data_IF_949671793931
#
_entry.id   IF_949671793931
#
_cell.length_a   1.000
_cell.length_b   1.000
_cell.length_c   1.000
_cell.angle_alpha   90.00
_cell.angle_beta   90.00
_cell.angle_gamma   90.00
#
_symmetry.space_group_name_H-M   'P 1'
#
loop_
_entity.id
_entity.type
_entity.pdbx_description
1 polymer ?
#
# COMPACT_ATOMS: atom_id res chain seq x y z
N UNK A 1 41.51 14.32 -2.93
CA UNK A 1 40.01 13.40 -3.07
C UNK A 1 40.62 12.30 -4.01
N UNK A 2 41.59 12.20 -4.77
CA UNK A 2 41.65 11.20 -5.63
C UNK A 2 42.31 9.82 -5.09
N UNK A 3 43.05 10.20 -3.57
CA UNK A 3 43.48 9.34 -3.09
C UNK A 3 42.59 8.44 -2.11
N UNK A 4 41.18 8.58 -2.13
CA UNK A 4 40.17 8.22 -1.31
C UNK A 4 39.52 7.72 -1.73
N UNK A 5 39.54 7.96 -3.13
CA UNK A 5 38.74 6.94 -4.14
C UNK A 5 39.27 5.52 -4.88
N UNK A 6 40.43 5.70 -4.72
CA UNK A 6 41.25 5.02 -5.07
C UNK A 6 41.22 3.45 -3.82
N UNK A 7 41.49 3.89 -2.52
CA UNK A 7 40.98 3.27 -1.31
C UNK A 7 39.99 2.25 -1.14
N UNK A 8 39.15 3.00 -1.72
CA UNK A 8 37.56 2.70 -1.93
C UNK A 8 37.16 1.10 -2.72
N UNK A 9 37.79 0.98 -3.50
CA UNK A 9 37.90 0.21 -4.66
C UNK A 9 39.20 -1.26 -4.10
N UNK A 10 39.90 -1.22 -3.19
CA UNK A 10 40.95 -1.86 -2.66
C UNK A 10 40.35 -2.64 -1.51
N UNK A 11 39.32 -2.34 -0.84
CA UNK A 11 38.31 -2.69 0.21
C UNK A 11 37.48 -3.98 -0.08
N UNK A 12 38.08 -5.14 0.13
CA UNK A 12 37.34 -6.28 -0.79
C UNK A 12 35.67 -6.33 -0.12
N UNK A 13 35.55 -5.76 1.53
CA UNK A 13 34.13 -5.72 2.02
C UNK A 13 33.29 -4.69 1.33
N UNK A 14 33.89 -3.68 0.64
CA UNK A 14 32.88 -2.67 -0.09
C UNK A 14 33.37 -3.28 -1.42
N UNK A 15 33.51 -3.88 -2.14
CA UNK A 15 33.32 -4.80 -3.00
C UNK A 15 32.24 -5.65 -2.76
N UNK A 16 32.38 -6.55 -1.86
CA UNK A 16 31.20 -7.70 -1.55
C UNK A 16 30.03 -7.42 -1.35
N UNK A 17 30.36 -5.87 -0.39
CA UNK A 17 28.64 -4.87 -0.29
C UNK A 17 28.04 -4.94 -1.29
N UNK A 18 29.17 -3.96 -2.18
CA UNK A 18 28.25 -3.28 -3.68
C UNK A 18 27.66 -4.63 -4.22
N UNK A 19 28.20 -5.48 -4.36
CA UNK A 19 28.28 -6.76 -5.45
C UNK A 19 26.84 -7.62 -4.93
N UNK A 20 26.59 -8.01 -3.44
CA UNK A 20 25.63 -8.04 -2.90
C UNK A 20 24.45 -7.73 -2.95
N UNK A 21 24.45 -5.93 -2.54
CA UNK A 21 23.38 -5.35 -2.24
C UNK A 21 22.76 -5.20 -4.17
N UNK A 22 23.89 -4.98 -4.96
CA UNK A 22 23.30 -4.80 -6.07
C UNK A 22 22.47 -6.55 -6.88
N UNK A 23 23.16 -7.22 -6.37
CA UNK A 23 22.70 -8.77 -6.86
C UNK A 23 21.41 -8.47 -6.71
N UNK A 24 21.06 -8.50 -4.90
CA UNK A 24 19.52 -8.55 -4.29
C UNK A 24 18.52 -7.63 -4.73
N UNK A 25 18.99 -6.73 -5.00
CA UNK A 25 18.29 -5.51 -5.53
C UNK A 25 17.78 -5.67 -7.16
N UNK A 26 18.77 -6.50 -7.74
CA UNK A 26 18.53 -6.88 -9.25
C UNK A 26 17.23 -7.67 -8.92
N UNK A 27 17.48 -8.92 -8.42
CA UNK A 27 16.26 -10.29 -7.96
C UNK A 27 15.10 -9.18 -7.78
N UNK A 28 15.25 -8.34 -6.43
CA UNK A 28 13.89 -7.55 -5.77
C UNK A 28 13.02 -7.12 -7.04
N UNK A 29 13.94 -6.01 -8.25
CA UNK A 29 13.26 -5.87 -9.26
C UNK A 29 12.84 -6.59 -10.11
N UNK A 30 13.72 -7.51 -10.71
CA UNK A 30 13.13 -8.99 -11.38
C UNK A 30 11.88 -9.33 -10.74
N UNK A 31 11.49 -9.83 -9.15
CA UNK A 31 10.65 -10.16 -8.70
C UNK A 31 10.66 -12.07 -9.06
N UNK A 32 11.62 -12.45 -9.34
CA UNK A 32 11.81 -13.75 -9.49
C UNK A 32 13.28 -14.18 -10.18
N UNK A 33 14.27 -14.93 -9.69
CA UNK A 33 14.62 -15.71 -10.21
C UNK A 33 14.53 -16.71 -10.86
N UNK A 34 14.92 -16.90 -11.99
CA UNK A 34 14.74 -17.59 -12.94
C UNK A 34 15.16 -19.47 -12.69
N UNK A 35 14.80 -20.08 -12.80
CA UNK A 35 15.04 -21.38 -12.35
C UNK A 35 15.05 -21.86 -10.36
N UNK A 36 14.68 -20.53 -10.06
CA UNK A 36 14.33 -20.65 -8.56
C UNK A 36 12.94 -20.03 -7.96
N UNK A 37 12.67 -20.71 -7.01
CA UNK A 37 11.64 -20.48 -6.41
C UNK A 37 11.62 -19.15 -5.01
N UNK A 38 12.20 -18.58 -5.23
CA UNK A 38 12.94 -16.99 -4.00
C UNK A 38 12.06 -16.16 -5.14
N UNK A 39 11.01 -15.87 -3.85
CA UNK A 39 10.10 -14.48 -3.65
C UNK A 39 11.22 -13.72 -3.42
N UNK A 40 10.85 -12.33 -3.23
CA UNK A 40 11.19 -11.36 -2.88
C UNK A 40 12.25 -10.74 -1.78
N UNK A 41 11.09 -11.33 -0.67
CA UNK A 41 11.19 -11.67 1.19
C UNK A 41 12.47 -12.94 0.56
N UNK A 42 12.29 -14.17 -0.05
CA UNK A 42 13.72 -14.99 0.22
C UNK A 42 15.00 -14.07 -0.49
N UNK A 43 14.62 -13.49 -1.17
CA UNK A 43 16.09 -12.68 -2.00
C UNK A 43 16.37 -11.72 -0.99
N UNK A 44 15.75 -10.76 -0.62
CA UNK A 44 16.30 -9.89 1.04
C UNK A 44 17.06 -10.57 2.08
N UNK A 45 16.04 -11.54 2.19
CA UNK A 45 17.20 -12.49 3.59
C UNK A 45 17.96 -12.82 2.96
N UNK A 46 18.05 -13.71 2.10
CA UNK A 46 19.74 -14.24 1.44
C UNK A 46 20.80 -13.15 1.02
N UNK A 47 19.87 -12.02 1.25
CA UNK A 47 20.83 -10.90 0.84
C UNK A 47 21.86 -10.48 2.07
N UNK A 48 21.13 -9.98 2.98
CA UNK A 48 21.26 -10.30 4.54
C UNK A 48 22.07 -11.03 5.12
N UNK A 49 22.12 -12.37 4.63
CA UNK A 49 22.76 -13.69 5.35
C UNK A 49 24.03 -13.15 4.61
N UNK A 50 24.46 -13.24 3.70
CA UNK A 50 25.74 -13.06 2.43
C UNK A 50 26.41 -11.83 3.29
N UNK A 51 25.80 -10.74 3.25
CA UNK A 51 26.25 -9.52 3.79
C UNK A 51 27.30 -9.63 5.66
N UNK A 52 26.23 -10.77 6.49
CA UNK A 52 27.04 -11.13 7.45
C UNK A 52 27.78 -12.55 7.50
N UNK A 53 27.67 -13.91 6.38
CA UNK A 53 28.06 -14.93 5.82
C UNK A 53 30.04 -13.97 5.29
N UNK A 54 29.76 -12.91 4.56
CA UNK A 54 31.58 -12.29 4.16
C UNK A 54 31.59 -11.60 5.19
N UNK A 55 31.37 -11.21 6.27
CA UNK A 55 31.70 -10.49 6.84
C UNK A 55 31.76 -8.83 6.94
N UNK A 56 30.99 -8.73 6.08
CA UNK A 56 30.96 -6.83 5.58
C UNK A 56 29.90 -6.25 7.20
N UNK A 57 29.00 -7.10 7.64
CA UNK A 57 28.08 -6.44 8.52
C UNK A 57 28.49 -7.72 9.48
N UNK A 58 28.61 -7.37 11.38
CA UNK A 58 28.48 -8.55 12.26
C UNK A 58 27.39 -8.73 12.47
N UNK A 59 27.05 -9.51 13.38
CA UNK A 59 25.43 -10.03 13.43
C UNK A 59 25.13 -9.28 14.06
N UNK A 60 25.81 -8.28 15.18
CA UNK A 60 25.28 -7.29 16.19
C UNK A 60 24.90 -6.20 15.21
N UNK A 61 25.57 -5.78 14.27
CA UNK A 61 25.02 -4.98 13.11
C UNK A 61 24.21 -4.85 12.68
N UNK A 62 23.70 -6.34 12.16
CA UNK A 62 22.66 -6.70 11.12
C UNK A 62 21.28 -6.36 12.42
N UNK A 63 21.49 -6.93 13.74
CA UNK A 63 20.67 -6.79 14.69
C UNK A 63 20.00 -5.58 14.66
N UNK A 64 20.64 -4.58 14.90
CA UNK A 64 20.56 -3.02 15.04
C UNK A 64 19.96 -2.49 13.63
N UNK A 65 20.22 -3.19 12.55
CA UNK A 65 19.41 -2.64 11.26
C UNK A 65 17.94 -3.05 11.24
N UNK A 66 17.43 -3.71 11.84
CA UNK A 66 16.27 -4.05 12.10
C UNK A 66 15.46 -2.59 12.50
N UNK A 67 14.93 -2.20 12.16
CA UNK A 67 13.96 -1.39 13.13
C UNK A 67 12.23 -1.93 13.17
N UNK A 68 12.27 -2.77 14.55
CA UNK A 68 11.17 -3.09 15.59
C UNK A 68 10.36 -1.93 15.53
N UNK A 69 10.54 -0.98 15.56
CA UNK A 69 9.30 0.03 15.69
C UNK A 69 8.24 -0.23 14.27
N UNK A 70 9.12 -0.08 13.46
CA UNK A 70 7.87 -0.14 11.90
C UNK A 70 7.41 -1.45 11.42
N UNK A 71 8.11 -2.73 12.05
CA UNK A 71 7.70 -4.42 12.27
C UNK A 71 6.63 -4.00 12.99
N UNK A 72 6.44 -3.56 14.51
CA UNK A 72 5.60 -3.57 15.21
C UNK A 72 4.13 -3.01 14.95
N UNK A 73 4.53 -1.35 14.06
CA UNK A 73 3.11 -0.86 13.77
C UNK A 73 2.79 -1.70 12.71
N UNK A 74 3.75 -2.17 11.90
CA UNK A 74 2.59 -2.72 10.44
C UNK A 74 1.97 -3.91 11.06
N UNK A 75 2.25 -5.05 12.29
CA UNK A 75 1.93 -6.08 12.77
C UNK A 75 0.76 -5.65 13.15
N UNK A 76 0.31 -4.26 13.96
CA UNK A 76 -0.70 -3.76 14.64
C UNK A 76 -1.64 -3.20 13.40
N UNK A 77 -1.04 -2.92 12.60
CA UNK A 77 -1.89 -2.17 11.72
C UNK A 77 -2.90 -3.31 10.58
N UNK A 78 -2.26 -4.56 10.71
CA UNK A 78 -2.35 -5.75 10.09
C UNK A 78 -3.71 -5.89 10.62
N UNK A 79 -3.41 -6.31 12.22
CA UNK A 79 -4.30 -6.97 12.75
C UNK A 79 -5.42 -6.20 12.91
N UNK A 80 -5.65 -4.96 13.15
CA UNK A 80 -6.84 -3.32 12.80
C UNK A 80 -7.66 -3.74 11.34
N UNK A 81 -6.65 -4.05 10.19
CA UNK A 81 -7.31 -3.97 8.89
C UNK A 81 -8.23 -5.58 8.75
N UNK A 82 -7.33 -6.53 9.66
CA UNK A 82 -7.52 -8.20 9.45
C UNK A 82 -9.34 -7.89 10.66
N UNK A 83 -9.26 -7.17 11.74
CA UNK A 83 -10.93 -6.78 12.51
C UNK A 83 -11.89 -6.18 11.21
N UNK A 84 -11.56 -5.15 10.71
CA UNK A 84 -12.07 -4.07 9.80
C UNK A 84 -12.66 -4.99 8.78
N UNK A 85 -12.09 -6.33 8.21
CA UNK A 85 -12.55 -6.88 7.20
C UNK A 85 -13.34 -8.06 7.62
N UNK A 86 -13.05 -8.49 8.76
CA UNK A 86 -14.10 -9.60 9.56
C UNK A 86 -15.40 -8.95 9.86
N UNK A 87 -15.00 -7.99 10.26
CA UNK A 87 -16.50 -7.03 10.65
C UNK A 87 -17.68 -6.97 9.41
N UNK A 88 -16.90 -6.75 8.34
CA UNK A 88 -18.15 -7.03 6.61
C UNK A 88 -17.85 -5.27 7.19
N UNK A 89 -16.85 -4.12 7.84
CA UNK A 89 -16.97 -2.68 7.10
C UNK A 89 -16.44 -2.63 5.92
N UNK A 90 -15.75 -3.57 4.97
CA UNK A 90 -15.62 -3.12 3.22
C UNK A 90 -16.90 -3.30 3.08
N UNK A 91 -17.63 -4.54 2.67
CA UNK A 91 -18.54 -4.77 2.85
C UNK A 91 -20.22 -3.74 2.49
N UNK A 92 -19.70 -2.74 3.38
CA UNK A 92 -20.62 -1.50 3.54
C UNK A 92 -20.11 -0.55 2.98
N UNK A 93 -18.65 -0.37 2.62
CA UNK A 93 -18.02 0.39 1.99
C UNK A 93 -19.27 0.14 0.69
N UNK A 94 -18.32 -0.76 0.36
CA UNK A 94 -18.73 -1.67 -1.07
C UNK A 94 -20.33 -1.53 -1.17
N UNK A 95 -21.20 -1.53 -0.58
CA UNK A 95 -22.78 -1.24 -0.71
C UNK A 95 -22.85 0.34 -0.69
N UNK A 96 -22.23 0.83 0.17
CA UNK A 96 -22.18 2.39 -0.68
C UNK A 96 -22.12 3.22 -1.95
N UNK A 97 -20.58 2.59 -2.09
CA UNK A 97 -20.34 2.93 -3.58
C UNK A 97 -21.40 2.72 -4.87
N UNK A 98 -22.01 1.75 -4.47
CA UNK A 98 -22.69 0.76 -5.68
C UNK A 98 -24.17 1.63 -5.56
N UNK A 99 -24.77 2.56 -4.38
CA UNK A 99 -25.72 2.96 -4.40
C UNK A 99 -25.55 4.40 -5.24
N UNK A 100 -24.23 4.66 -5.30
CA UNK A 100 -24.53 6.32 -5.84
C UNK A 100 -23.83 5.90 -7.20
N UNK A 101 -23.12 4.74 -7.14
CA UNK A 101 -22.40 4.59 -8.90
C UNK A 101 -23.18 4.28 -10.13
N UNK A 102 -24.45 5.48 -9.95
CA UNK A 102 -25.23 4.84 -11.23
C UNK A 102 -24.35 5.65 -12.93
N UNK A 103 -23.63 6.01 -13.10
CA UNK A 103 -22.33 6.53 -13.75
C UNK A 103 -21.49 5.47 -13.77
N UNK A 104 -20.44 5.11 -14.89
CA UNK A 104 -19.38 4.32 -14.85
C UNK A 104 -18.32 5.28 -14.32
N UNK A 105 -17.80 6.86 -14.47
CA UNK A 105 -17.10 7.48 -14.18
C UNK A 105 -17.27 7.50 -12.54
N UNK A 106 -18.48 8.63 -12.51
CA UNK A 106 -18.56 8.15 -10.48
C UNK A 106 -17.96 6.95 -10.07
N UNK A 107 -18.12 5.57 -10.45
CA UNK A 107 -17.79 4.59 -9.65
C UNK A 107 -16.35 4.23 -10.02
N UNK A 108 -15.21 5.22 -11.10
CA UNK A 108 -14.17 5.08 -11.05
C UNK A 108 -13.24 5.76 -9.87
N UNK A 109 -14.28 6.87 -10.18
CA UNK A 109 -14.01 8.40 -8.44
C UNK A 109 -14.43 7.57 -7.04
N UNK A 110 -15.20 6.65 -7.08
CA UNK A 110 -15.65 6.23 -5.73
C UNK A 110 -14.44 5.53 -4.98
N UNK A 111 -13.88 4.45 -6.38
CA UNK A 111 -13.07 3.39 -6.06
C UNK A 111 -11.75 4.20 -5.58
N UNK A 112 -11.45 5.33 -6.48
CA UNK A 112 -10.10 5.91 -6.56
C UNK A 112 -9.82 6.18 -4.95
N UNK A 113 -11.19 7.32 -4.92
CA UNK A 113 -11.40 7.98 -3.69
C UNK A 113 -11.50 6.97 -2.44
N UNK A 114 -12.17 6.24 -2.18
CA UNK A 114 -11.93 5.10 -1.07
C UNK A 114 -10.79 4.62 -0.91
N UNK A 115 -10.15 3.91 -2.21
CA UNK A 115 -8.91 3.31 -2.26
C UNK A 115 -7.53 3.82 -1.25
N UNK A 116 -8.02 5.36 -1.76
CA UNK A 116 -6.63 6.48 -1.34
C UNK A 116 -7.06 6.56 -0.04
N UNK A 117 -8.21 6.87 -0.02
CA UNK A 117 -8.36 7.39 1.29
C UNK A 117 -8.22 6.12 2.47
N UNK A 118 -8.40 5.30 2.13
CA UNK A 118 -8.33 3.83 3.17
C UNK A 118 -6.38 3.77 3.31
N UNK A 119 -5.97 3.35 2.43
CA UNK A 119 -4.50 3.68 1.91
C UNK A 119 -3.83 4.24 2.81
N UNK A 120 -4.33 5.59 2.97
CA UNK A 120 -3.10 6.52 4.12
C UNK A 120 -3.11 6.44 5.21
N UNK A 121 -4.13 5.42 5.85
CA UNK A 121 -4.22 5.14 7.11
C UNK A 121 -4.36 3.94 7.06
N UNK A 122 -4.74 2.82 6.32
CA UNK A 122 -4.44 1.34 6.49
C UNK A 122 -3.27 1.10 5.04
N UNK A 123 -2.53 0.14 5.50
CA UNK A 123 -1.36 0.02 4.45
C UNK A 123 -2.02 -0.30 3.29
N UNK A 124 -1.59 0.15 2.84
CA UNK A 124 -1.54 -0.18 1.17
C UNK A 124 -1.74 -1.50 0.62
N UNK A 125 -0.97 -2.31 0.60
CA UNK A 125 -0.88 -4.00 0.53
C UNK A 125 -1.89 -4.32 0.55
N UNK A 126 -2.64 -4.16 1.99
CA UNK A 126 -3.66 -4.75 2.42
C UNK A 126 -5.07 -4.10 1.84
N UNK A 127 -5.31 -3.20 1.68
CA UNK A 127 -6.49 -2.59 0.85
C UNK A 127 -6.19 -3.00 -0.81
N UNK A 128 -5.35 -2.76 -1.01
CA UNK A 128 -5.32 -3.66 -2.23
C UNK A 128 -6.12 -5.26 -2.23
N UNK A 129 -5.50 -5.71 -1.64
CA UNK A 129 -5.85 -7.08 -1.23
C UNK A 129 -7.32 -7.32 -1.26
N UNK A 130 -7.83 -6.44 -0.39
CA UNK A 130 -9.54 -6.39 -0.09
C UNK A 130 -10.34 -5.74 -0.95
N UNK A 131 -9.71 -4.50 -1.72
CA UNK A 131 -10.61 -4.14 -2.78
C UNK A 131 -10.65 -4.74 -3.64
N UNK A 132 -9.76 -5.80 -4.21
CA UNK A 132 -9.93 -6.31 -5.58
C UNK A 132 -11.06 -7.22 -5.79
N UNK A 133 -10.93 -8.28 -5.26
CA UNK A 133 -12.01 -8.65 -5.16
C UNK A 133 -13.42 -8.31 -4.77
N UNK A 134 -13.68 -7.05 -4.24
CA UNK A 134 -15.16 -6.73 -4.01
C UNK A 134 -15.06 -5.98 -5.34
N UNK A 135 -14.33 -4.97 -5.56
CA UNK A 135 -14.51 -4.25 -6.69
C UNK A 135 -14.95 -4.59 -8.37
N UNK A 136 -14.19 -6.31 -8.27
CA UNK A 136 -13.73 -7.34 -8.91
C UNK A 136 -15.35 -7.77 -9.15
N UNK A 137 -15.96 -8.07 -8.33
CA UNK A 137 -17.68 -8.75 -8.39
C UNK A 137 -18.32 -7.34 -8.65
N UNK A 138 -18.34 -6.83 -8.20
CA UNK A 138 -19.16 -5.16 -8.39
C UNK A 138 -19.14 -4.68 -9.40
N UNK A 139 -18.08 -5.19 -10.50
CA UNK A 139 -17.83 -4.08 -11.77
C UNK A 139 -18.47 -5.34 -12.91
N UNK A 140 -18.34 -6.51 -12.05
CA UNK A 140 -18.51 -8.49 -13.05
C UNK A 140 -19.95 -8.13 -13.47
N UNK A 141 -20.58 -8.14 -11.59
CA UNK A 141 -22.41 -7.63 -11.86
C UNK A 141 -22.90 -6.56 -12.84
N UNK A 142 -21.93 -5.69 -12.44
CA UNK A 142 -22.65 -4.39 -13.62
C UNK A 142 -22.26 -4.59 -15.25
N UNK A 143 -22.64 -5.75 -15.38
CA UNK A 143 -21.96 -6.25 -16.59
C UNK A 143 -20.90 -4.96 -17.20
N UNK A 144 -19.53 -4.80 -16.69
CA UNK A 144 -18.84 -3.64 -16.93
C UNK A 144 -17.43 -4.12 -17.43
N UNK A 145 -16.30 -3.28 -17.95
CA UNK A 145 -15.14 -4.12 -17.98
C UNK A 145 -14.62 -3.82 -16.99
N UNK A 146 -13.56 -4.75 -16.22
CA UNK A 146 -13.53 -4.83 -14.74
C UNK A 146 -12.05 -3.88 -15.27
N UNK A 147 -11.23 -4.10 -15.84
CA UNK A 147 -9.91 -3.82 -16.58
C UNK A 147 -9.32 -2.18 -15.13
N UNK A 148 -10.35 -1.02 -15.98
CA UNK A 148 -10.11 0.24 -15.65
C UNK A 148 -10.20 0.50 -14.19
N UNK A 149 -10.81 -0.55 -13.35
CA UNK A 149 -11.38 -0.03 -12.12
C UNK A 149 -10.48 -1.33 -11.36
N UNK A 150 -10.00 -2.13 -11.83
CA UNK A 150 -8.92 -2.98 -11.23
C UNK A 150 -7.43 -2.88 -11.24
N UNK A 151 -6.89 -1.76 -12.38
CA UNK A 151 -5.98 -0.73 -12.28
C UNK A 151 -6.11 0.32 -11.20
N UNK A 152 -7.34 0.98 -11.50
CA UNK A 152 -7.24 1.82 -10.41
C UNK A 152 -7.03 1.66 -8.95
N UNK A 153 -7.22 0.54 -8.38
CA UNK A 153 -6.65 0.19 -7.02
C UNK A 153 -5.50 0.05 -6.31
N UNK A 154 -4.43 -0.39 -7.48
CA UNK A 154 -3.19 -0.32 -7.22
C UNK A 154 -2.90 1.31 -7.13
N UNK A 155 -3.24 1.72 -8.38
CA UNK A 155 -2.20 3.22 -8.42
C UNK A 155 -3.02 3.65 -7.36
N UNK A 156 -4.16 4.22 -6.57
CA UNK A 156 -4.95 5.30 -5.76
C UNK A 156 -4.54 4.72 -4.74
N UNK A 157 -3.86 3.06 -4.51
CA UNK A 157 -3.75 2.73 -2.89
C UNK A 157 -2.47 3.33 -2.86
N UNK A 158 -1.54 3.17 -3.60
CA UNK A 158 -0.08 3.81 -3.89
C UNK A 158 0.27 5.44 -3.40
N UNK A 159 -0.58 5.70 -4.56
CA UNK A 159 -0.77 7.55 -4.24
C UNK A 159 -1.10 8.03 -2.93
N UNK A 160 -2.19 7.01 -2.60
CA UNK A 160 -3.10 7.51 -1.50
C UNK A 160 -2.29 7.56 -0.36
N UNK A 161 -1.36 6.25 0.01
CA UNK A 161 -0.45 5.56 1.17
C UNK A 161 0.51 6.96 0.95
N UNK A 162 0.91 7.45 0.04
CA UNK A 162 2.04 8.58 0.22
C UNK A 162 1.75 9.92 1.28
N UNK A 163 0.31 9.68 1.92
CA UNK A 163 0.39 11.09 2.71
C UNK A 163 0.37 11.01 4.05
N UNK A 164 0.45 10.06 4.35
CA UNK A 164 0.61 9.78 5.74
C UNK A 164 2.36 8.44 5.98
N UNK A 165 2.55 8.86 7.33
CA UNK A 165 2.92 8.16 8.01
C UNK A 165 3.19 6.37 7.61
N UNK A 166 1.94 5.93 8.26
CA UNK A 166 1.29 4.73 7.88
C UNK A 166 0.76 4.03 7.11
N UNK A 167 0.69 4.98 5.98
CA UNK A 167 0.34 4.74 4.88
C UNK A 167 0.90 3.41 4.03
N UNK A 168 1.98 3.19 4.00
CA UNK A 168 3.10 2.32 3.57
C UNK A 168 4.17 2.50 4.70
N UNK A 169 4.92 0.66 4.23
CA UNK A 169 5.96 0.26 5.36
C UNK A 169 6.99 1.60 4.82
N UNK A 170 7.58 1.89 3.69
CA UNK A 170 8.20 3.17 3.33
C UNK A 170 8.51 4.24 3.95
N UNK A 171 7.10 4.83 4.19
CA UNK A 171 7.00 5.65 5.30
C UNK A 171 7.56 5.89 6.75
N UNK A 172 6.66 4.41 7.25
CA UNK A 172 6.72 4.04 8.38
C UNK A 172 8.58 3.97 9.19
N UNK A 173 9.29 3.37 8.04
CA UNK A 173 10.96 3.72 7.85
C UNK A 173 11.25 4.89 7.84
N UNK A 174 10.91 6.02 7.16
CA UNK A 174 10.96 7.31 7.08
C UNK A 174 10.59 7.94 8.09
N UNK A 175 9.51 7.63 8.81
CA UNK A 175 9.07 8.63 10.16
C UNK A 175 9.64 7.66 11.27
N UNK A 176 10.08 6.71 11.13
CA UNK A 176 10.84 6.17 11.97
C UNK A 176 12.47 6.67 12.67
N UNK A 177 13.04 6.68 11.29
CA UNK A 177 14.14 7.52 11.99
C UNK A 177 14.22 9.29 11.24
N UNK A 178 13.53 9.67 10.48
CA UNK A 178 13.61 10.82 10.45
C UNK A 178 13.27 11.82 11.82
N UNK A 179 12.25 11.14 12.82
CA UNK A 179 11.12 11.70 14.00
C UNK A 179 10.28 12.86 13.19
N UNK A 180 9.97 13.26 12.60
CA UNK A 180 9.17 14.12 11.77
C UNK A 180 7.77 13.72 12.07
N UNK A 181 6.89 14.94 12.88
CA UNK A 181 5.60 14.48 13.58
C UNK A 181 4.94 14.02 12.43
N UNK A 182 3.83 13.30 12.74
CA UNK A 182 2.84 12.59 12.11
C UNK A 182 1.96 13.35 10.91
N UNK A 183 1.47 14.59 12.22
CA UNK A 183 0.63 15.77 11.49
C UNK A 183 1.53 16.42 10.44
N UNK A 184 2.50 16.81 10.72
CA UNK A 184 3.70 17.49 9.90
C UNK A 184 3.93 16.83 8.67
N UNK A 185 4.39 15.46 8.58
CA UNK A 185 4.32 14.62 7.30
C UNK A 185 2.78 14.76 6.36
N UNK A 186 2.19 14.40 7.01
CA UNK A 186 0.86 14.48 6.51
C UNK A 186 0.58 15.51 5.94
N UNK A 187 0.30 16.38 6.55
CA UNK A 187 0.17 18.27 5.77
C UNK A 187 0.93 18.67 4.32
N UNK A 188 2.00 18.22 5.03
CA UNK A 188 3.42 18.24 3.58
C UNK A 188 2.68 17.21 2.16
N UNK A 189 2.24 16.14 2.42
CA UNK A 189 2.15 15.00 1.52
C UNK A 189 0.56 14.84 1.27
N UNK A 190 0.17 15.09 1.57
CA UNK A 190 -2.02 14.89 1.35
C UNK A 190 -1.93 16.00 -0.13
N UNK A 191 -1.23 17.09 0.02
CA UNK A 191 -1.33 17.76 -1.50
C UNK A 191 -1.56 16.94 -3.09
N UNK A 192 -0.10 16.68 -2.61
CA UNK A 192 0.98 15.46 -3.16
C UNK A 192 -0.24 14.37 -3.78
N UNK A 193 -0.77 13.66 -2.67
CA UNK A 193 -1.14 12.31 -2.81
C UNK A 193 -3.03 12.88 -3.73
N UNK A 194 -3.61 13.87 -3.13
CA UNK A 194 -4.62 14.36 -3.92
C UNK A 194 -4.65 14.70 -5.05
N UNK A 195 -3.72 15.06 -5.75
CA UNK A 195 -3.09 15.63 -7.07
C UNK A 195 -3.33 14.00 -7.78
N UNK A 196 -1.96 13.26 -6.91
CA UNK A 196 -2.05 12.20 -8.13
C UNK A 196 -3.31 11.34 -7.80
N UNK A 197 -3.73 11.20 -7.17
CA UNK A 197 -5.29 10.60 -7.00
C UNK A 197 -6.16 11.16 -8.05
N UNK A 198 -6.44 12.82 -8.41
CA UNK A 198 -7.26 13.22 -9.57
C UNK A 198 -6.58 13.03 -10.76
N UNK A 199 -4.98 13.05 -10.97
CA UNK A 199 -3.98 12.13 -12.36
C UNK A 199 -4.64 10.92 -12.25
N UNK A 200 -4.52 9.90 -11.25
CA UNK A 200 -4.85 8.52 -12.03
C UNK A 200 -6.19 8.27 -12.33
N UNK A 201 -7.52 8.95 -11.78
CA UNK A 201 -9.15 9.46 -12.70
C UNK A 201 -9.11 10.07 -13.68
N UNK A 202 -7.96 10.82 -14.02
CA UNK A 202 -8.15 11.22 -15.54
C UNK A 202 -6.94 10.39 -16.71
N UNK A 203 -5.72 9.67 -15.93
CA UNK A 203 -5.39 8.67 -16.63
C UNK A 203 -6.20 7.50 -17.30
N UNK A 204 -6.44 7.03 -15.97
CA UNK A 204 -7.98 6.02 -15.99
C UNK A 204 -8.53 6.47 -17.00
N UNK A 205 -9.42 7.20 -17.02
CA UNK A 205 -10.82 7.94 -18.09
C UNK A 205 -10.58 8.07 -19.02
N UNK A 206 -9.16 8.67 -19.42
CA UNK A 206 -8.18 9.09 -20.86
C UNK A 206 -8.20 7.68 -21.46
N UNK A 207 -7.86 6.75 -20.77
CA UNK A 207 -6.90 5.39 -21.70
C UNK A 207 -8.58 4.79 -21.92
N UNK A 208 -9.38 4.43 -20.82
CA UNK A 208 -10.14 3.58 -21.20
C UNK A 208 -11.77 4.48 -21.11
N UNK A 209 -11.27 5.41 -22.40
CA UNK A 209 -12.86 6.62 -22.99
C UNK A 209 -14.00 5.37 -23.34
N UNK A 210 -13.65 4.46 -23.94
CA UNK A 210 -15.04 4.13 -24.34
C UNK A 210 -15.95 3.59 -23.43
N UNK A 211 -15.14 3.02 -21.96
CA UNK A 211 -15.96 2.59 -20.78
C UNK A 211 -16.79 3.39 -20.52
N UNK A 212 -16.39 4.88 -20.53
CA UNK A 212 -16.64 5.95 -19.70
C UNK A 212 -17.77 6.80 -20.44
N UNK A 213 -17.45 6.75 -21.63
CA UNK A 213 -18.22 7.63 -22.92
C UNK A 213 -20.15 7.10 -22.73
N UNK A 214 -19.60 5.33 -22.69
CA UNK A 214 -21.04 4.61 -22.56
C UNK A 214 -21.53 5.06 -22.21
N UNK A 215 -23.27 5.57 -21.89
CA UNK A 215 -24.22 5.57 -21.25
C UNK A 215 -25.19 4.51 -21.23
N UNK A 216 -24.94 3.58 -20.41
CA UNK A 216 -25.58 2.10 -20.26
C UNK A 216 -26.48 2.14 -18.99
N UNK A 217 -27.20 2.13 -19.19
CA UNK A 217 -28.95 2.35 -17.61
C UNK A 217 -28.14 1.28 -16.77
N UNK A 218 -27.76 1.56 -15.65
CA UNK A 218 -26.94 0.58 -14.50
C UNK A 218 -28.43 0.24 -14.09
N UNK A 219 -28.98 -0.68 -14.81
CA UNK A 219 -29.75 -0.83 -13.82
C UNK A 219 -29.24 -2.57 -12.74
N UNK A 220 -28.92 -1.41 -11.58
CA UNK A 220 -28.25 -1.73 -10.57
C UNK A 220 -28.99 -3.00 -9.72
N UNK A 221 -28.60 -4.61 -9.85
CA UNK A 221 -28.96 -5.95 -9.23
C UNK A 221 -29.45 -5.46 -8.10
N UNK A 222 -30.29 -6.07 -7.34
CA UNK A 222 -30.73 -5.86 -6.25
C UNK A 222 -29.80 -6.62 -5.70
N UNK A 223 -28.97 -6.39 -5.51
CA UNK A 223 -27.87 -6.98 -4.20
C UNK A 223 -28.33 -7.28 -2.89
N UNK A 224 -28.02 -8.35 -2.54
CA UNK A 224 -28.87 -8.59 -0.58
C UNK A 224 -28.61 -7.97 0.31
N UNK A 225 -28.92 -7.19 1.09
CA UNK A 225 -27.81 -6.51 1.85
C UNK A 225 -26.70 -7.27 2.62
N UNK A 226 -26.04 -6.24 2.82
CA UNK A 226 -24.36 -6.84 2.65
C UNK A 226 -24.50 -7.63 4.32
N UNK A 227 -24.17 -8.75 5.14
CA UNK A 227 -24.49 -9.35 6.09
C UNK A 227 -22.76 -8.45 6.99
N UNK A 228 -23.02 -8.18 8.23
CA UNK A 228 -22.36 -7.07 8.34
C UNK A 228 -22.29 -7.37 9.95
N UNK A 229 -21.68 -7.55 10.91
CA UNK A 229 -21.84 -7.18 12.33
C UNK A 229 -21.86 -5.88 13.25
N UNK A 230 -22.58 -5.39 13.50
CA UNK A 230 -23.00 -4.61 14.23
C UNK A 230 -21.71 -3.88 15.18
N UNK A 231 -21.91 -4.87 15.94
CA UNK A 231 -21.30 -4.42 17.57
C UNK A 231 -19.78 -4.50 16.71
N UNK A 232 -19.45 -5.61 16.05
CA UNK A 232 -17.70 -5.49 15.59
C UNK A 232 -17.32 -4.23 14.79
N UNK A 233 -18.09 -3.79 14.26
CA UNK A 233 -18.04 -3.02 12.75
C UNK A 233 -17.92 -1.52 13.64
N UNK A 234 -18.35 -1.06 14.65
CA UNK A 234 -18.62 -0.12 16.01
C UNK A 234 -17.04 -0.41 16.02
N UNK A 235 -17.03 -1.10 17.12
CA UNK A 235 -15.99 -1.56 17.78
C UNK A 235 -14.48 -1.21 16.91
N UNK A 236 -14.33 -1.75 15.61
CA UNK A 236 -13.20 -1.23 15.03
C UNK A 236 -12.68 -0.27 14.91
N UNK A 237 -14.05 -0.09 14.25
CA UNK A 237 -13.99 1.78 13.41
C UNK A 237 -13.57 2.69 14.59
N UNK A 238 -14.02 2.28 15.87
CA UNK A 238 -13.83 3.76 17.00
C UNK A 238 -12.51 3.43 17.53
N UNK A 239 -11.88 1.94 17.60
CA UNK A 239 -10.33 1.46 17.51
C UNK A 239 -9.51 2.25 16.82
N UNK A 240 -9.99 2.25 15.17
CA UNK A 240 -9.33 2.98 14.52
C UNK A 240 -9.33 4.38 14.15
N UNK A 241 -10.18 5.14 14.63
CA UNK A 241 -10.46 6.63 14.88
C UNK A 241 -9.54 6.95 16.25
N UNK A 242 -9.70 6.17 17.24
CA UNK A 242 -8.75 6.48 18.42
C UNK A 242 -7.19 6.41 17.97
N UNK A 243 -7.01 5.32 17.12
CA UNK A 243 -5.31 4.86 17.00
C UNK A 243 -4.94 6.38 16.07
N UNK A 244 -5.78 6.76 15.23
CA UNK A 244 -5.46 7.78 14.56
C UNK A 244 -5.22 9.11 15.09
N UNK A 245 -6.37 9.21 16.03
CA UNK A 245 -5.89 10.55 16.71
C UNK A 245 -5.23 10.39 17.78
N UNK A 246 -4.74 9.25 17.90
CA UNK A 246 -3.34 9.16 18.87
C UNK A 246 -2.55 9.75 18.07
N UNK A 247 -2.20 9.24 16.58
CA UNK A 247 -1.22 9.58 15.68
C UNK A 247 -0.70 11.27 15.56
N UNK A 248 -2.20 11.54 15.40
CA UNK A 248 -1.92 13.16 15.08
C UNK A 248 -1.79 14.17 16.58
N UNK A 249 -2.00 13.13 17.56
CA UNK A 249 -1.47 14.32 18.67
C UNK A 249 -0.21 13.88 19.02
N UNK A 250 0.60 13.23 18.41
CA UNK A 250 2.15 12.69 18.63
C UNK A 250 2.37 11.63 19.79
N UNK A 251 1.40 10.76 20.07
CA UNK A 251 1.83 10.15 21.03
C UNK A 251 1.67 8.09 20.26
#
# INVERSE_FOLDING_TARGET
MWATAARFWDDWHTLAAVVIFAGTYFVLAVGKLPGYRIDRAGAALLGAALMVGFGVLTLEEAYRAIDFNTITLLLGMMILVANLKLSGFFRLVNGLIMRRAQHPLVLLVAVVLVCGFFSAFLVNDTICLIMTPMVAELVISLKRNPIPYLLAIPMASNVGSTATITGNPQNMIIGSFSQIPYASFAAALSPVAIVGLMLTVLLISGIYRDEFLRRIDLSVPLMRAPRYHRGLVIKSVLITIAMMALFFAGL
#
